data_IF_906735136854
#
_entry.id   IF_906735136854
#
_cell.length_a   1.000
_cell.length_b   1.000
_cell.length_c   1.000
_cell.angle_alpha   90.00
_cell.angle_beta   90.00
_cell.angle_gamma   90.00
#
_symmetry.space_group_name_H-M   'P 1'
#
loop_
_entity.id
_entity.type
_entity.pdbx_description
1 polymer ?
#
# COMPACT_ATOMS: atom_id res chain seq x y z
N UNK A 1 22.73 2.53 10.63
CA UNK A 1 23.48 2.22 9.90
C UNK A 1 22.79 2.44 8.69
N UNK A 2 24.00 2.40 7.54
CA UNK A 2 23.73 2.52 5.89
C UNK A 2 22.61 1.94 5.26
N UNK A 3 22.10 0.63 5.71
CA UNK A 3 20.80 0.26 5.13
C UNK A 3 20.00 1.25 6.01
N UNK A 4 19.65 1.26 6.71
CA UNK A 4 18.19 1.49 7.22
C UNK A 4 17.93 2.99 7.19
N UNK A 5 19.09 3.59 6.43
CA UNK A 5 19.28 5.16 6.10
C UNK A 5 18.62 4.60 4.27
N UNK A 6 19.18 4.06 3.86
CA UNK A 6 18.69 3.96 2.15
C UNK A 6 17.47 3.42 2.13
N UNK A 7 16.53 2.35 3.24
CA UNK A 7 15.47 1.89 3.63
C UNK A 7 14.24 2.97 3.86
N UNK A 8 14.81 3.82 4.52
CA UNK A 8 13.93 5.01 4.86
C UNK A 8 13.66 5.88 3.61
N UNK A 9 15.02 6.16 2.91
CA UNK A 9 14.92 7.05 2.18
C UNK A 9 13.74 6.47 0.67
N UNK A 10 14.10 5.13 0.46
CA UNK A 10 12.94 4.18 -0.05
C UNK A 10 11.03 4.19 0.29
N UNK A 11 11.33 3.83 1.44
CA UNK A 11 10.02 4.02 2.15
C UNK A 11 9.40 5.77 2.21
N UNK A 12 9.78 6.22 1.99
CA UNK A 12 9.65 8.29 2.01
C UNK A 12 9.22 8.17 0.54
N UNK A 13 9.66 7.97 -0.31
CA UNK A 13 9.53 7.96 -1.96
C UNK A 13 8.17 7.01 -2.25
N UNK A 14 8.16 5.61 -1.58
CA UNK A 14 6.96 5.06 -2.30
C UNK A 14 5.53 5.69 -1.60
N UNK A 15 5.61 6.14 -0.36
CA UNK A 15 4.43 6.38 0.30
C UNK A 15 4.29 8.06 -0.45
N UNK A 16 4.76 8.50 -1.44
CA UNK A 16 4.77 9.77 -1.55
C UNK A 16 4.99 10.76 -0.76
N UNK A 17 6.14 10.95 0.32
CA UNK A 17 6.22 12.04 0.87
C UNK A 17 7.29 12.79 0.74
N UNK A 18 8.39 12.15 0.30
CA UNK A 18 9.64 13.01 -0.69
C UNK A 18 9.68 12.14 -1.95
N UNK A 19 10.44 13.17 -2.84
CA UNK A 19 10.70 13.07 -3.74
C UNK A 19 12.40 13.01 -3.92
N UNK A 20 12.88 12.61 -5.03
CA UNK A 20 14.13 13.23 -5.21
C UNK A 20 14.10 13.86 -6.87
N UNK A 21 14.98 15.08 -6.59
CA UNK A 21 15.52 15.23 -8.13
C UNK A 21 16.57 14.72 -8.99
N UNK A 22 15.31 14.89 -10.31
CA UNK A 22 16.33 13.95 -11.60
C UNK A 22 17.63 14.57 -11.42
N UNK A 23 18.62 15.30 -11.46
CA UNK A 23 20.25 15.78 -11.22
C UNK A 23 20.11 16.89 -10.43
N UNK A 24 21.34 15.81 -9.76
CA UNK A 24 22.21 16.51 -9.04
C UNK A 24 22.41 16.10 -7.67
N UNK A 25 22.87 16.91 -6.72
CA UNK A 25 22.93 15.87 -4.99
C UNK A 25 21.42 15.56 -4.69
N UNK A 26 21.84 13.90 -4.41
CA UNK A 26 20.93 12.80 -3.73
C UNK A 26 20.33 13.67 -2.92
N UNK A 27 19.49 14.07 -2.62
CA UNK A 27 18.86 15.00 -1.45
C UNK A 27 17.12 15.04 -1.71
N UNK A 28 16.61 14.69 -0.66
CA UNK A 28 15.21 14.26 -1.02
C UNK A 28 14.23 15.64 -0.29
N UNK A 29 13.17 15.61 -1.29
CA UNK A 29 12.53 17.34 -1.04
C UNK A 29 11.40 16.81 -0.81
N UNK A 30 10.06 17.59 0.12
CA UNK A 30 9.09 16.99 0.15
C UNK A 30 8.02 17.19 -0.93
N UNK A 31 7.67 16.37 -1.27
CA UNK A 31 6.59 16.24 -2.43
C UNK A 31 5.18 17.50 -2.00
N UNK A 32 4.46 17.96 -2.62
CA UNK A 32 3.12 18.87 -2.18
C UNK A 32 2.46 17.74 -0.99
N UNK A 33 2.24 16.44 -1.06
CA UNK A 33 1.21 15.92 -0.03
C UNK A 33 2.37 15.80 1.28
N UNK A 34 3.52 15.62 1.12
CA UNK A 34 4.34 15.93 1.86
C UNK A 34 4.78 16.92 3.09
N UNK A 35 4.58 17.79 2.07
CA UNK A 35 4.56 19.42 2.73
C UNK A 35 3.26 19.14 3.66
N UNK A 36 2.06 19.07 2.94
CA UNK A 36 1.02 19.05 3.77
C UNK A 36 0.98 18.09 5.30
N UNK A 37 1.82 16.64 5.02
CA UNK A 37 1.32 15.94 5.84
C UNK A 37 2.27 16.74 7.04
N UNK A 38 3.78 17.43 6.72
CA UNK A 38 4.06 17.48 7.94
C UNK A 38 3.62 19.20 8.11
N UNK A 39 2.82 19.55 7.89
CA UNK A 39 1.77 20.83 7.91
C UNK A 39 0.85 20.30 9.44
N UNK A 40 0.10 19.72 9.03
CA UNK A 40 -1.07 19.31 9.22
C UNK A 40 -1.37 17.88 10.01
N UNK A 41 -0.48 17.11 9.47
CA UNK A 41 -0.46 16.00 10.43
C UNK A 41 0.81 14.84 10.98
N UNK A 42 1.85 15.65 10.91
CA UNK A 42 3.19 15.26 11.15
C UNK A 42 3.71 13.79 11.83
N UNK A 43 2.96 13.50 12.77
CA UNK A 43 3.04 12.22 13.51
C UNK A 43 1.69 10.83 13.26
N UNK A 44 1.11 11.42 11.70
CA UNK A 44 0.09 10.68 10.86
C UNK A 44 -0.61 9.87 11.91
N UNK A 45 -1.05 10.25 12.79
CA UNK A 45 -2.27 9.97 13.21
C UNK A 45 -3.28 10.03 12.78
N UNK A 46 -3.29 10.06 11.86
CA UNK A 46 -4.99 10.76 11.24
C UNK A 46 -5.25 9.49 9.88
N UNK A 47 -6.60 8.73 10.21
CA UNK A 47 -6.71 7.69 9.58
C UNK A 47 -6.86 8.15 7.65
N UNK A 48 -7.15 8.99 7.40
CA UNK A 48 -7.07 9.99 6.04
C UNK A 48 -5.97 10.10 6.12
N UNK A 49 -4.32 10.46 6.53
CA UNK A 49 -3.48 10.34 5.88
C UNK A 49 -3.00 8.96 5.45
N UNK A 50 -3.15 8.07 6.60
CA UNK A 50 -3.24 6.60 6.42
C UNK A 50 -3.64 6.57 5.03
N UNK A 51 -4.50 6.44 4.46
CA UNK A 51 -5.13 6.36 3.25
C UNK A 51 -4.53 6.95 1.81
N UNK A 52 -4.29 7.95 1.88
CA UNK A 52 -3.07 8.96 1.22
C UNK A 52 -2.07 7.64 0.77
N UNK A 53 -1.77 7.79 2.10
CA UNK A 53 -0.33 7.19 1.99
C UNK A 53 -0.39 5.93 1.27
N UNK A 54 -1.33 5.27 1.76
CA UNK A 54 -1.52 3.85 0.72
C UNK A 54 -2.15 4.01 -0.51
N UNK A 55 -2.80 4.83 -0.85
CA UNK A 55 -3.28 5.17 -2.56
C UNK A 55 -2.02 5.33 -3.09
N UNK A 56 -0.61 6.48 -2.56
CA UNK A 56 0.22 6.87 -3.49
C UNK A 56 1.50 5.34 -3.54
N UNK A 57 1.50 4.73 -1.88
CA UNK A 57 2.26 3.56 -2.39
C UNK A 57 1.52 2.48 -3.34
N UNK A 58 0.31 1.86 -3.23
CA UNK A 58 0.11 1.14 -4.55
C UNK A 58 -0.18 1.52 -5.69
N UNK A 59 -0.11 3.22 -6.11
CA UNK A 59 -0.03 3.26 -7.21
C UNK A 59 1.73 3.14 -8.13
N UNK A 60 2.61 3.14 -7.09
CA UNK A 60 3.58 3.25 -7.53
C UNK A 60 4.44 1.44 -8.63
N UNK A 61 3.96 1.31 -9.48
CA UNK A 61 4.06 0.46 -10.30
C UNK A 61 5.41 -0.09 -10.88
N UNK A 62 6.27 1.30 -10.86
CA UNK A 62 7.85 1.21 -10.96
C UNK A 62 8.74 1.07 -9.46
N UNK A 63 8.44 2.28 -8.47
CA UNK A 63 8.94 2.26 -7.57
C UNK A 63 8.71 1.09 -6.25
N UNK A 64 7.19 0.74 -6.10
CA UNK A 64 7.01 -0.48 -5.44
C UNK A 64 6.10 -1.20 -6.34
N UNK A 65 6.54 -1.97 -7.60
CA UNK A 65 5.74 -2.53 -8.45
C UNK A 65 5.16 -3.87 -7.26
N UNK A 66 5.99 -4.94 -6.56
CA UNK A 66 5.24 -5.53 -5.98
C UNK A 66 3.60 -5.23 -4.96
N UNK A 67 3.94 -3.88 -4.41
CA UNK A 67 2.45 -3.51 -4.36
C UNK A 67 1.53 -2.85 -5.06
N UNK A 68 1.74 -2.09 -6.10
CA UNK A 68 1.06 -2.18 -7.06
C UNK A 68 0.55 -3.13 -7.43
N UNK A 69 1.07 -4.24 -8.00
CA UNK A 69 0.55 -5.63 -8.33
C UNK A 69 -0.27 -6.43 -7.64
N UNK A 70 0.14 -6.32 -6.35
CA UNK A 70 -0.72 -6.97 -5.01
C UNK A 70 -2.18 -6.02 -5.32
N UNK A 71 -2.11 -4.60 -5.34
CA UNK A 71 -3.90 -4.33 -4.65
C UNK A 71 -4.55 -4.05 -6.37
N UNK A 72 -3.33 -3.46 -7.36
CA UNK A 72 -4.46 -3.44 -8.87
C UNK A 72 -4.55 -4.61 -9.78
N UNK A 73 -3.73 -5.69 -9.88
CA UNK A 73 -3.71 -7.08 -10.79
C UNK A 73 -3.61 -8.08 -10.20
N UNK A 74 -3.32 -8.59 -9.02
CA UNK A 74 -3.65 -10.00 -8.28
C UNK A 74 -4.91 -9.51 -7.54
N UNK A 75 -5.92 -10.44 -8.20
CA UNK A 75 -7.43 -10.86 -7.96
C UNK A 75 -7.38 -12.19 -6.56
N UNK A 76 -6.70 -12.60 -6.42
CA UNK A 76 -7.36 -13.61 -5.27
C UNK A 76 -7.22 -13.17 -4.30
N UNK A 77 -8.18 -13.98 -3.00
CA UNK A 77 -9.14 -12.38 -1.93
C UNK A 77 -8.65 -13.47 -0.76
N UNK A 78 -8.33 -14.83 -1.11
CA UNK A 78 -7.73 -15.62 -0.01
C UNK A 78 -6.38 -16.63 -0.66
N UNK A 79 -5.51 -15.91 -0.39
CA UNK A 79 -3.80 -16.33 -0.85
C UNK A 79 -2.97 -16.80 0.34
N UNK A 80 -2.28 -17.80 -0.29
CA UNK A 80 -0.65 -18.14 0.31
C UNK A 80 0.43 -17.38 -0.09
N UNK A 81 1.55 -17.80 0.17
CA UNK A 81 2.52 -16.98 -0.28
C UNK A 81 3.32 -17.53 -1.77
N UNK A 82 2.93 -18.56 -1.80
CA UNK A 82 2.70 -19.67 -2.98
C UNK A 82 2.12 -19.15 -4.30
N UNK A 83 0.77 -18.58 -4.05
CA UNK A 83 0.25 -18.07 -5.12
C UNK A 83 0.61 -16.83 -5.46
N UNK A 84 1.15 -16.09 -3.87
CA UNK A 84 1.70 -14.76 -4.90
C UNK A 84 2.85 -14.32 -5.12
N UNK A 85 3.79 -15.19 -4.52
CA UNK A 85 5.04 -14.93 -5.21
C UNK A 85 5.36 -15.91 -6.74
N UNK A 86 4.75 -16.89 -7.06
CA UNK A 86 3.89 -17.60 -8.50
C UNK A 86 3.41 -16.45 -9.19
N UNK A 87 2.20 -15.80 -8.91
CA UNK A 87 1.80 -14.87 -9.86
C UNK A 87 2.40 -13.64 -10.01
N UNK A 88 3.37 -12.87 -9.04
CA UNK A 88 3.89 -11.81 -9.14
C UNK A 88 5.34 -12.48 -10.21
N UNK A 89 5.31 -13.40 -10.01
CA UNK A 89 6.64 -14.02 -10.89
C UNK A 89 6.19 -13.95 -12.49
N UNK A 90 5.40 -14.64 -12.64
CA UNK A 90 4.28 -14.74 -13.99
C UNK A 90 4.41 -13.15 -14.63
N UNK A 91 3.67 -12.09 -13.89
CA UNK A 91 3.87 -10.62 -14.41
C UNK A 91 5.18 -10.02 -14.66
N UNK A 92 6.55 -10.25 -13.66
CA UNK A 92 7.08 -9.62 -13.96
C UNK A 92 7.90 -10.41 -15.31
N UNK A 93 7.73 -11.92 -15.78
CA UNK A 93 8.13 -12.66 -16.98
C UNK A 93 7.29 -12.02 -18.12
N UNK A 94 5.76 -11.78 -17.93
CA UNK A 94 5.17 -11.29 -18.99
C UNK A 94 5.58 -9.79 -19.26
N UNK A 95 5.95 -9.40 -18.55
CA UNK A 95 6.60 -7.86 -19.06
C UNK A 95 8.32 -7.77 -19.26
N UNK A 96 8.86 -8.80 -19.28
CA UNK A 96 10.06 -9.04 -19.72
C UNK A 96 11.09 -9.39 -18.97
N UNK A 97 10.95 -8.91 -17.45
CA UNK A 97 11.56 -8.82 -16.03
C UNK A 97 12.19 -10.36 -15.75
N UNK A 98 12.88 -10.41 -15.69
CA UNK A 98 13.73 -11.39 -14.47
C UNK A 98 14.02 -11.18 -13.24
N UNK A 99 13.17 -11.93 -12.56
CA UNK A 99 13.31 -11.85 -10.82
C UNK A 99 13.46 -12.69 -10.42
N UNK A 100 14.99 -12.80 -9.09
CA UNK A 100 15.35 -13.70 -8.59
C UNK A 100 14.39 -14.06 -7.65
N UNK A 101 13.65 -15.33 -7.32
CA UNK A 101 12.54 -15.91 -6.60
C UNK A 101 12.72 -15.49 -4.69
N UNK A 102 14.22 -15.61 -4.50
CA UNK A 102 14.32 -14.85 -3.18
C UNK A 102 13.88 -13.22 -3.15
N UNK A 103 13.99 -12.17 -3.92
CA UNK A 103 13.55 -10.99 -4.10
C UNK A 103 11.72 -10.90 -3.81
N UNK A 104 11.38 -12.07 -4.82
CA UNK A 104 9.47 -12.31 -4.67
C UNK A 104 9.27 -12.32 -3.39
N UNK A 105 9.54 -13.48 -2.55
CA UNK A 105 9.43 -13.46 -1.34
C UNK A 105 9.96 -12.41 -0.23
N UNK A 106 10.79 -12.07 -1.07
CA UNK A 106 10.88 -10.98 0.19
C UNK A 106 10.41 -9.59 0.40
N UNK A 107 9.61 -9.33 -0.95
CA UNK A 107 8.56 -8.48 -1.21
C UNK A 107 7.36 -9.33 -0.77
N UNK A 108 7.24 -10.15 -0.80
CA UNK A 108 5.80 -10.97 0.17
C UNK A 108 5.52 -10.07 1.51
N UNK A 109 7.11 -11.11 2.19
CA UNK A 109 7.17 -10.53 3.32
C UNK A 109 6.76 -9.53 3.81
N UNK A 110 7.37 -8.50 3.15
CA UNK A 110 7.49 -6.75 3.43
C UNK A 110 6.08 -6.63 3.12
N UNK A 111 5.09 -6.74 2.42
CA UNK A 111 3.38 -6.77 2.00
C UNK A 111 2.74 -7.40 3.79
N UNK A 112 2.81 -8.45 3.69
CA UNK A 112 2.43 -8.95 4.89
C UNK A 112 3.10 -8.42 6.38
N UNK A 113 4.29 -7.95 6.53
CA UNK A 113 4.68 -7.29 7.16
C UNK A 113 4.17 -5.62 7.49
N UNK A 114 4.11 -5.07 6.37
CA UNK A 114 2.59 -3.48 6.33
C UNK A 114 1.70 -3.78 6.80
N UNK A 115 1.04 -4.60 6.58
CA UNK A 115 -0.41 -4.50 6.73
C UNK A 115 -1.18 -6.02 7.94
N UNK A 116 -0.43 -6.68 7.72
CA UNK A 116 -0.69 -7.85 9.12
C UNK A 116 -0.12 -7.22 10.19
N UNK A 117 -0.87 -6.81 11.57
CA UNK A 117 0.01 -6.60 13.11
C UNK A 117 0.44 -8.15 13.38
N UNK A 118 1.75 -7.59 13.91
CA UNK A 118 2.25 -8.81 14.06
C UNK A 118 2.03 -9.18 16.05
N UNK A 119 1.58 -9.72 16.40
CA UNK A 119 0.46 -10.49 17.49
C UNK A 119 2.51 -11.17 18.49
N UNK A 120 3.20 -10.30 19.19
CA UNK A 120 3.50 -11.49 19.88
C UNK A 120 3.51 -11.66 21.49
N UNK A 121 3.53 -13.01 21.41
CA UNK A 121 3.04 -14.25 22.45
C UNK A 121 3.96 -14.26 23.39
N UNK A 122 4.87 -13.39 23.55
CA UNK A 122 6.20 -13.36 24.92
C UNK A 122 6.29 -12.25 25.00
N UNK A 123 5.77 -11.66 26.44
CA UNK A 123 6.20 -10.23 26.68
C UNK A 123 7.41 -10.05 27.06
N UNK A 124 8.55 -11.20 27.44
CA UNK A 124 9.79 -11.15 27.96
C UNK A 124 10.91 -10.78 26.76
N UNK A 125 10.37 -10.80 25.37
CA UNK A 125 11.35 -10.98 24.36
C UNK A 125 11.32 -9.56 23.61
N UNK A 126 10.00 -8.21 24.18
CA UNK A 126 9.71 -7.36 23.83
C UNK A 126 10.55 -6.29 23.70
N UNK A 127 11.52 -5.76 22.68
CA UNK A 127 12.37 -4.45 22.71
C UNK A 127 10.82 -3.67 22.18
N UNK A 128 11.00 -2.17 22.62
CA UNK A 128 10.03 -1.37 22.07
C UNK A 128 10.59 -1.15 20.53
N UNK A 129 11.76 -1.31 20.07
CA UNK A 129 12.12 -1.36 18.60
C UNK A 129 11.94 -2.04 17.51
N UNK A 130 11.31 -3.62 18.23
CA UNK A 130 10.75 -5.03 17.99
C UNK A 130 9.22 -4.76 17.63
N UNK A 131 8.29 -4.10 18.50
CA UNK A 131 7.41 -3.98 18.27
C UNK A 131 6.26 -2.78 17.69
N UNK A 132 6.91 -2.13 16.98
CA UNK A 132 6.69 -0.86 16.21
C UNK A 132 5.72 -1.92 14.88
N UNK A 133 4.85 -1.82 14.98
CA UNK A 133 3.89 -2.18 13.54
C UNK A 133 3.58 -1.02 12.63
N UNK A 134 3.70 -1.29 10.89
CA UNK A 134 3.45 -0.37 10.50
C UNK A 134 2.05 0.62 10.51
N UNK A 135 2.07 1.38 10.32
CA UNK A 135 0.95 2.03 10.30
C UNK A 135 -0.32 1.87 9.33
N UNK A 136 0.19 1.37 8.14
CA UNK A 136 -0.71 1.03 7.12
C UNK A 136 -1.49 -0.27 7.65
N UNK A 137 -0.77 -0.68 8.62
CA UNK A 137 -1.64 -2.03 9.62
C UNK A 137 -2.83 -1.77 9.83
N UNK A 138 -3.29 -0.35 10.35
CA UNK A 138 -4.55 0.40 11.33
C UNK A 138 -5.82 0.16 9.67
N UNK A 139 -5.10 0.52 8.43
CA UNK A 139 -6.41 0.38 7.51
C UNK A 139 -7.26 -1.19 7.59
N UNK A 140 -6.98 -2.15 8.15
CA UNK A 140 -6.89 -3.30 8.06
C UNK A 140 -7.45 -4.07 6.40
N UNK A 141 -6.66 -4.05 5.63
CA UNK A 141 -6.59 -4.05 4.47
C UNK A 141 -6.57 -5.81 3.94
N UNK A 142 -5.46 -6.50 4.80
CA UNK A 142 -5.50 -7.44 4.87
C UNK A 142 -4.96 -8.76 6.49
N UNK A 143 -5.95 -9.24 6.10
CA UNK A 143 -5.64 -10.48 7.53
C UNK A 143 -5.29 -11.37 7.10
N UNK A 144 -5.11 -12.42 8.91
CA UNK A 144 -4.19 -13.59 8.60
C UNK A 144 -5.57 -14.48 8.74
N UNK A 145 -6.40 -15.53 7.79
CA UNK A 145 -7.59 -16.37 8.11
C UNK A 145 -7.31 -17.72 8.94
N UNK A 146 -5.98 -17.91 8.65
CA UNK A 146 -5.23 -19.41 9.17
C UNK A 146 -3.82 -18.82 9.72
N UNK A 147 -3.25 -18.73 10.55
CA UNK A 147 -1.68 -18.79 11.14
C UNK A 147 -1.26 -20.12 10.85
N UNK A 148 -1.35 -21.47 10.93
CA UNK A 148 -0.99 -22.14 10.76
C UNK A 148 -0.49 -22.51 9.18
N UNK A 149 -1.52 -22.44 8.43
CA UNK A 149 -1.44 -22.72 6.60
C UNK A 149 -0.50 -21.65 6.23
N UNK A 150 -0.82 -20.61 6.89
CA UNK A 150 -0.14 -19.27 6.68
C UNK A 150 -1.36 -18.43 5.68
N UNK A 151 -2.66 -18.93 5.58
CA UNK A 151 -3.48 -18.11 4.35
C UNK A 151 -3.97 -16.20 5.12
N UNK A 152 -4.01 -15.98 3.80
CA UNK A 152 -4.23 -14.46 4.46
C UNK A 152 -5.15 -14.08 3.48
N UNK A 153 -6.00 -12.88 3.54
CA UNK A 153 -7.44 -12.85 3.02
C UNK A 153 -7.02 -10.88 2.83
N UNK A 154 -7.77 -10.44 1.37
CA UNK A 154 -7.44 -9.06 1.28
C UNK A 154 -9.16 -8.70 2.14
N UNK A 155 -9.66 -7.52 2.63
CA UNK A 155 -10.11 -7.26 3.37
C UNK A 155 -10.94 -5.61 2.79
N UNK A 156 -11.92 -6.02 2.33
CA UNK A 156 -12.76 -4.39 2.42
C UNK A 156 -13.36 -3.86 3.38
N UNK A 157 -12.60 -2.85 3.79
CA UNK A 157 -12.66 -1.64 4.60
C UNK A 157 -13.89 -1.19 5.05
N UNK A 158 -14.04 -0.57 6.18
CA UNK A 158 -15.59 -0.25 6.35
C UNK A 158 -15.81 1.04 5.76
N UNK A 159 -16.44 1.76 5.22
CA UNK A 159 -17.13 2.86 4.49
C UNK A 159 -17.03 3.83 4.93
N UNK A 160 -17.33 4.22 6.46
CA UNK A 160 -16.94 4.75 7.71
C UNK A 160 -15.84 5.01 7.95
N UNK A 161 -14.78 4.34 7.73
CA UNK A 161 -13.70 4.52 8.00
C UNK A 161 -12.51 5.61 6.91
N UNK A 162 -13.40 5.38 5.52
CA UNK A 162 -13.01 6.10 4.46
C UNK A 162 -13.44 7.57 4.20
N UNK A 163 -12.85 8.69 5.14
CA UNK A 163 -13.00 10.04 4.58
C UNK A 163 -13.46 10.52 2.94
N UNK A 164 -14.44 11.04 2.67
CA UNK A 164 -14.95 11.45 1.70
C UNK A 164 -13.94 12.26 0.92
N UNK A 165 -13.20 12.92 1.74
CA UNK A 165 -12.58 13.81 0.65
C UNK A 165 -11.65 13.14 0.19
N UNK A 166 -10.84 12.02 0.75
CA UNK A 166 -9.99 11.48 0.64
C UNK A 166 -10.14 10.58 -0.74
N UNK A 167 -11.88 9.98 0.05
CA UNK A 167 -11.76 9.52 -1.54
C UNK A 167 -12.16 10.28 -2.79
N UNK A 168 -12.65 11.67 -2.54
CA UNK A 168 -12.58 12.57 -3.94
C UNK A 168 -11.37 12.90 -3.85
N UNK A 169 -10.23 13.24 -3.57
CA UNK A 169 -8.98 13.30 -4.08
C UNK A 169 -8.28 12.07 -4.38
N UNK A 170 -8.81 10.92 -4.15
CA UNK A 170 -7.90 9.77 -5.13
C UNK A 170 -9.06 10.04 -6.63
N UNK A 171 -10.18 9.49 -6.55
CA UNK A 171 -10.81 10.13 -7.83
C UNK A 171 -10.28 11.34 -8.45
N UNK A 172 -10.48 12.15 -8.20
CA UNK A 172 -10.02 13.68 -8.91
C UNK A 172 -8.97 13.14 -10.08
N UNK A 173 -8.07 13.11 -9.04
CA UNK A 173 -6.32 12.70 -9.59
C UNK A 173 -6.11 11.35 -10.18
N UNK A 174 -7.31 10.76 -10.56
CA UNK A 174 -7.14 9.75 -11.50
C UNK A 174 -8.25 9.69 -12.69
N UNK A 175 -9.01 10.46 -12.50
CA UNK A 175 -9.78 11.56 -13.53
C UNK A 175 -9.49 12.24 -14.38
N UNK A 176 -8.43 12.90 -13.80
CA UNK A 176 -7.48 13.81 -14.44
C UNK A 176 -8.55 14.91 -15.05
N UNK A 177 -8.70 15.21 -16.33
CA UNK A 177 -9.48 16.72 -17.05
C UNK A 177 -10.99 15.96 -17.40
N UNK A 178 -11.16 14.57 -16.67
CA UNK A 178 -12.55 14.05 -17.16
C UNK A 178 -13.46 14.91 -16.09
N UNK A 179 -14.75 15.22 -16.96
CA UNK A 179 -16.11 15.42 -16.02
C UNK A 179 -16.73 14.75 -15.43
N UNK A 180 -16.82 13.26 -15.92
CA UNK A 180 -17.55 12.13 -15.13
C UNK A 180 -16.30 10.58 -15.43
N UNK A 181 -17.24 10.07 -14.15
CA UNK A 181 -16.20 8.95 -13.95
C UNK A 181 -16.98 7.40 -13.85
N UNK A 182 -17.21 6.39 -14.06
CA UNK A 182 -18.51 5.44 -13.89
C UNK A 182 -18.05 4.65 -13.02
N UNK A 183 -19.06 4.45 -12.51
CA UNK A 183 -18.94 3.55 -11.55
C UNK A 183 -17.76 2.34 -11.44
N UNK A 184 -17.75 1.48 -12.43
CA UNK A 184 -17.47 0.13 -13.10
C UNK A 184 -15.77 0.48 -12.77
N UNK A 185 -15.27 2.14 -13.61
CA UNK A 185 -13.72 2.53 -13.25
C UNK A 185 -13.42 2.76 -12.02
N UNK A 186 -14.59 3.20 -11.64
CA UNK A 186 -13.87 3.30 -10.01
C UNK A 186 -13.83 2.34 -9.27
N UNK A 187 -13.86 0.94 -9.57
CA UNK A 187 -13.91 -0.25 -9.03
C UNK A 187 -13.07 -0.84 -9.05
N UNK A 188 -12.86 -1.17 -10.70
CA UNK A 188 -12.24 -1.69 -11.43
C UNK A 188 -10.58 -1.57 -12.07
N UNK A 189 -10.93 -0.03 -12.50
CA UNK A 189 -9.81 0.66 -12.43
C UNK A 189 -8.46 0.72 -12.07
N UNK A 190 -6.99 0.48 -12.41
CA UNK A 190 -6.44 0.37 -11.65
C UNK A 190 -6.10 1.87 -11.46
N UNK A 191 -5.18 1.60 -9.98
CA UNK A 191 -4.88 2.86 -9.33
C UNK A 191 -6.28 3.54 -8.89
N UNK A 192 -7.45 3.40 -8.94
CA UNK A 192 -8.74 3.51 -8.49
C UNK A 192 -8.97 3.45 -7.13
N UNK A 193 -9.66 4.03 -6.71
CA UNK A 193 -10.23 3.78 -5.08
C UNK A 193 -10.64 2.57 -4.78
N UNK A 194 -11.35 1.77 -5.64
CA UNK A 194 -12.05 0.21 -5.42
C UNK A 194 -10.72 -0.51 -5.49
N UNK A 195 -9.66 -0.17 -6.21
CA UNK A 195 -8.27 -1.07 -6.10
C UNK A 195 -7.75 -1.20 -5.15
N UNK A 196 -7.09 -0.09 -4.73
CA UNK A 196 -5.78 0.69 -4.19
C UNK A 196 -6.75 0.23 -2.48
N UNK A 197 -7.86 0.25 -2.20
CA UNK A 197 -9.17 0.29 -0.46
C UNK A 197 -9.37 -0.95 -0.52
N UNK A 198 -9.33 -1.94 -1.86
CA UNK A 198 -10.08 -3.30 -1.98
C UNK A 198 -11.47 -3.29 -1.40
N UNK A 199 -11.97 -2.03 -2.28
CA UNK A 199 -13.60 -1.68 -1.82
C UNK A 199 -14.67 -2.45 -2.83
N UNK A 200 -15.53 -3.03 -2.21
CA UNK A 200 -16.40 -3.86 -3.28
C UNK A 200 -17.70 -2.95 -3.53
N UNK A 201 -18.75 -2.90 -4.34
CA UNK A 201 -19.65 -2.05 -4.73
C UNK A 201 -20.58 -1.83 -3.69
N UNK A 202 -20.43 -2.62 -2.96
CA UNK A 202 -21.37 -1.75 -1.53
C UNK A 202 -20.84 -0.73 -0.68
N UNK A 203 -19.24 -1.36 -0.72
CA UNK A 203 -18.62 -0.16 0.35
C UNK A 203 -18.30 1.02 -0.49
N UNK A 204 -18.27 0.81 -1.70
CA UNK A 204 -18.12 2.28 -3.00
C UNK A 204 -19.14 2.88 -2.69
N UNK A 205 -20.43 2.74 -2.87
CA UNK A 205 -21.67 3.38 -3.48
C UNK A 205 -21.69 4.04 -1.57
N UNK A 206 -21.56 3.28 -0.23
CA UNK A 206 -21.50 4.17 0.67
C UNK A 206 -20.85 5.16 1.02
N UNK A 207 -19.64 4.78 0.23
CA UNK A 207 -18.48 6.18 0.37
C UNK A 207 -18.89 7.16 -0.44
N UNK A 208 -19.30 7.14 -1.45
CA UNK A 208 -19.60 8.10 -2.77
C UNK A 208 -21.09 8.78 -2.05
#
# INVERSE_FOLDING_TARGET
GSNMVKSMRFWMQAVGITEEPSRGRRSQTFTPLGEKIYQHDRYIEEIGTLYLLQYRLASQDELATAWYYFFNVFNITEFTKEDFVGALNGYAIDGGEEAALRSLTDDFNCIIGTYVPRYKTNPGKVSAENNIDCPLGELGLVDIVDKAKKIYRKVTPSAESIDPWVALAVIMDQAGEATEVGLNELLTGVKNIGKVFNLDVITMIDVL
#
